data_IF_979472336863
#
_entry.id   IF_979472336863
#
_cell.length_a   1.000
_cell.length_b   1.000
_cell.length_c   1.000
_cell.angle_alpha   90.00
_cell.angle_beta   90.00
_cell.angle_gamma   90.00
#
_symmetry.space_group_name_H-M   'P 1'
#
loop_
_entity.id
_entity.type
_entity.pdbx_description
1 polymer ?
#
# COMPACT_ATOMS: atom_id res chain seq x y z
N UNK A 1 9.35 -7.94 -45.27
CA UNK A 1 8.17 -6.66 -45.57
C UNK A 1 9.50 -5.87 -45.55
N UNK A 2 9.72 -5.21 -46.65
CA UNK A 2 11.02 -4.09 -46.31
C UNK A 2 10.52 -2.45 -46.89
N UNK A 3 9.92 -2.23 -47.60
CA UNK A 3 8.86 -1.39 -47.68
C UNK A 3 7.63 -1.10 -48.45
N UNK A 4 6.53 -0.49 -48.13
CA UNK A 4 5.28 -0.81 -48.55
C UNK A 4 4.64 0.10 -47.61
N UNK A 5 3.05 0.49 -48.48
CA UNK A 5 2.04 2.08 -48.43
C UNK A 5 1.38 2.23 -47.31
N UNK A 6 1.01 2.42 -46.48
CA UNK A 6 0.70 2.64 -45.13
C UNK A 6 -0.36 1.92 -44.72
N UNK A 7 -1.31 1.44 -45.80
CA UNK A 7 -2.28 0.63 -46.00
C UNK A 7 -2.01 -0.70 -45.45
N UNK A 8 -1.02 -1.09 -46.17
CA UNK A 8 -0.39 -2.78 -46.70
C UNK A 8 0.32 -2.64 -44.88
N UNK A 9 1.04 -1.49 -44.47
CA UNK A 9 1.28 -1.41 -42.73
C UNK A 9 0.78 -1.63 -41.97
N UNK A 10 -0.32 -1.00 -42.19
CA UNK A 10 -1.48 -1.12 -41.41
C UNK A 10 -2.17 -2.08 -40.90
N UNK A 11 -2.29 -3.46 -42.04
CA UNK A 11 -3.12 -4.56 -42.01
C UNK A 11 -2.06 -5.19 -41.61
N UNK A 12 -0.62 -5.03 -41.86
CA UNK A 12 0.50 -5.86 -41.34
C UNK A 12 0.86 -5.74 -40.09
N UNK A 13 0.40 -4.79 -39.43
CA UNK A 13 0.65 -4.60 -37.88
C UNK A 13 -0.78 -5.06 -37.13
N UNK A 14 -2.21 -4.72 -37.37
CA UNK A 14 -3.40 -5.60 -36.96
C UNK A 14 -3.17 -6.72 -37.30
N UNK A 15 -2.48 -7.59 -38.15
CA UNK A 15 -2.35 -8.90 -37.86
C UNK A 15 -1.43 -9.39 -36.91
N UNK A 16 -0.48 -8.44 -36.53
CA UNK A 16 0.60 -9.27 -35.31
C UNK A 16 -0.76 -9.36 -33.72
N UNK A 17 -1.90 -9.10 -34.07
CA UNK A 17 -3.30 -9.16 -33.12
C UNK A 17 -3.21 -11.06 -33.32
N UNK A 18 -3.13 -11.37 -34.46
CA UNK A 18 -3.33 -13.06 -34.16
C UNK A 18 -1.80 -13.76 -33.63
N UNK A 19 -0.94 -12.83 -33.66
CA UNK A 19 0.52 -13.59 -32.94
C UNK A 19 0.76 -12.86 -31.72
N UNK A 20 -0.27 -12.44 -30.96
CA UNK A 20 -0.13 -12.74 -29.59
C UNK A 20 -0.41 -10.63 -29.15
N UNK A 21 0.04 -9.58 -29.97
CA UNK A 21 0.28 -8.42 -29.65
C UNK A 21 -0.97 -8.10 -29.38
N UNK A 22 -1.32 -7.10 -28.45
CA UNK A 22 -3.00 -6.94 -28.35
C UNK A 22 -3.06 -5.42 -29.08
N UNK A 23 -4.79 -5.15 -28.99
CA UNK A 23 -5.21 -4.15 -29.76
C UNK A 23 -4.75 -3.03 -28.61
N UNK A 24 -4.31 -3.17 -27.24
CA UNK A 24 -4.15 -2.08 -26.95
C UNK A 24 -2.76 -1.39 -27.11
N UNK A 25 -1.89 -2.32 -27.38
CA UNK A 25 -0.04 -2.26 -27.33
C UNK A 25 -0.13 -1.29 -28.73
N UNK A 26 -0.79 -1.70 -29.92
CA UNK A 26 -1.02 -1.63 -31.27
C UNK A 26 -1.25 0.02 -31.19
N UNK A 27 -2.24 0.55 -30.54
CA UNK A 27 -3.15 1.98 -30.18
C UNK A 27 -2.04 2.79 -29.56
N UNK A 28 -1.82 2.50 -28.17
CA UNK A 28 -0.84 3.29 -27.45
C UNK A 28 0.42 3.12 -27.55
N UNK A 29 1.25 2.47 -29.31
CA UNK A 29 2.25 2.12 -29.50
C UNK A 29 1.97 3.95 -30.34
N UNK A 30 0.84 4.53 -30.90
CA UNK A 30 1.19 5.99 -32.00
C UNK A 30 1.36 5.49 -33.27
N UNK A 31 2.15 4.45 -33.77
CA UNK A 31 2.50 4.20 -34.94
C UNK A 31 1.25 3.78 -36.29
N UNK A 32 0.05 3.61 -35.52
CA UNK A 32 -1.39 3.69 -36.72
C UNK A 32 -1.53 5.30 -36.60
N UNK A 33 -1.56 6.06 -35.93
CA UNK A 33 -1.80 7.28 -36.29
C UNK A 33 -0.74 7.87 -36.97
N UNK A 34 0.16 7.55 -36.53
CA UNK A 34 1.75 7.93 -37.68
C UNK A 34 1.81 8.16 -39.17
N UNK A 35 1.27 6.39 -38.94
CA UNK A 35 1.03 6.09 -40.86
C UNK A 35 -0.34 6.51 -41.36
N UNK A 36 -1.41 6.75 -41.35
CA UNK A 36 -2.37 7.21 -41.25
C UNK A 36 -2.22 8.62 -42.08
N UNK A 37 -1.15 9.89 -41.41
CA UNK A 37 -0.23 10.67 -41.72
C UNK A 37 0.62 10.27 -43.10
N UNK A 38 0.67 9.68 -43.28
CA UNK A 38 2.13 9.15 -44.25
C UNK A 38 1.49 8.84 -45.54
N UNK A 39 1.88 9.33 -46.97
CA UNK A 39 1.83 10.01 -48.26
C UNK A 39 2.17 8.70 -48.66
N UNK A 40 3.31 8.56 -48.55
CA UNK A 40 4.58 7.87 -49.42
C UNK A 40 4.94 6.10 -48.48
N UNK A 41 4.84 4.81 -49.33
CA UNK A 41 5.54 4.04 -48.85
C UNK A 41 7.15 3.91 -47.64
N UNK A 42 6.16 3.52 -46.91
CA UNK A 42 7.41 3.49 -45.28
C UNK A 42 7.91 2.05 -45.35
N UNK A 43 9.00 2.39 -45.06
CA UNK A 43 10.46 1.43 -44.37
C UNK A 43 9.90 0.68 -43.33
N UNK A 44 10.92 -0.44 -43.22
CA UNK A 44 10.49 -1.29 -41.98
C UNK A 44 11.20 -0.50 -40.67
N UNK A 45 12.34 0.11 -40.97
CA UNK A 45 13.05 0.73 -40.22
C UNK A 45 12.27 2.16 -39.87
N UNK A 46 11.56 2.92 -40.48
CA UNK A 46 10.94 4.53 -40.37
C UNK A 46 9.32 3.32 -39.28
N UNK A 47 8.92 2.87 -40.25
CA UNK A 47 7.84 2.31 -38.92
C UNK A 47 8.30 1.68 -37.34
N UNK A 48 9.02 1.13 -37.43
CA UNK A 48 9.86 0.80 -35.95
C UNK A 48 10.27 1.97 -35.21
N UNK A 49 10.88 3.01 -35.99
CA UNK A 49 11.16 4.66 -35.14
C UNK A 49 10.29 5.23 -34.53
N UNK A 50 8.93 4.75 -34.95
CA UNK A 50 7.77 5.88 -34.91
C UNK A 50 6.36 5.07 -33.63
N UNK A 51 7.27 3.76 -33.25
CA UNK A 51 6.53 3.05 -32.00
C UNK A 51 7.27 3.31 -30.57
N UNK A 52 6.58 4.15 -29.88
CA UNK A 52 6.42 4.83 -29.08
C UNK A 52 5.91 4.78 -27.79
N UNK A 53 6.21 4.46 -26.08
CA UNK A 53 5.54 4.38 -25.20
C UNK A 53 5.51 5.13 -24.28
N UNK A 54 6.33 6.24 -24.70
CA UNK A 54 6.80 7.27 -23.34
C UNK A 54 5.90 7.80 -22.84
N UNK A 55 4.38 8.04 -23.51
CA UNK A 55 3.31 8.74 -22.39
C UNK A 55 2.63 7.62 -21.85
N UNK A 56 3.21 6.24 -21.95
CA UNK A 56 2.89 5.05 -20.90
C UNK A 56 4.10 5.06 -20.05
N UNK A 57 4.96 5.71 -19.71
CA UNK A 57 5.90 5.90 -18.82
C UNK A 57 5.49 5.66 -17.22
N UNK A 58 5.58 4.83 -17.00
CA UNK A 58 4.78 4.32 -15.66
C UNK A 58 5.77 4.50 -14.42
N UNK A 59 5.22 5.04 -13.42
CA UNK A 59 5.89 5.51 -12.48
C UNK A 59 5.21 4.16 -11.03
N UNK A 60 6.11 4.06 -10.37
CA UNK A 60 5.59 3.22 -8.73
C UNK A 60 5.51 4.80 -7.51
N UNK A 61 4.69 5.10 -7.12
CA UNK A 61 4.67 6.51 -6.14
C UNK A 61 4.25 6.10 -4.87
N UNK A 62 4.20 6.62 -3.71
CA UNK A 62 3.37 6.94 -2.78
C UNK A 62 3.28 8.58 -2.92
N UNK A 63 2.04 8.40 -2.39
CA UNK A 63 1.50 10.17 -1.99
C UNK A 63 2.34 10.45 -1.04
N UNK A 64 2.73 11.70 -0.91
CA UNK A 64 3.60 12.50 -0.10
C UNK A 64 2.58 13.47 0.61
N UNK A 65 2.83 13.69 1.96
CA UNK A 65 1.99 14.95 2.69
C UNK A 65 3.49 15.45 2.99
N UNK A 66 2.99 16.98 3.23
CA UNK A 66 3.86 17.61 4.50
C UNK A 66 3.37 17.40 5.68
N UNK A 67 4.64 16.99 5.92
CA UNK A 67 4.45 16.44 7.49
C UNK A 67 4.31 17.40 8.58
N UNK A 68 3.34 17.66 8.96
CA UNK A 68 2.50 18.53 10.47
C UNK A 68 3.12 17.75 11.24
N UNK A 69 3.60 18.64 12.22
CA UNK A 69 4.48 18.65 13.61
C UNK A 69 4.08 17.84 14.30
N UNK A 70 3.35 16.44 14.27
CA UNK A 70 2.69 15.92 15.05
C UNK A 70 2.86 14.40 14.08
N UNK A 71 3.40 13.78 15.48
CA UNK A 71 4.00 12.61 15.10
C UNK A 71 3.03 11.69 15.43
N UNK A 72 3.56 10.45 14.38
CA UNK A 72 3.26 9.59 14.60
C UNK A 72 3.34 8.23 15.17
N UNK A 73 3.34 8.04 16.38
CA UNK A 73 3.55 6.92 17.68
C UNK A 73 2.88 5.67 17.05
N UNK A 74 4.22 4.79 17.07
CA UNK A 74 3.35 3.72 16.81
C UNK A 74 3.61 2.56 18.34
N UNK A 75 2.65 2.19 18.85
CA UNK A 75 2.92 1.36 20.08
C UNK A 75 3.22 -0.10 19.77
N UNK A 76 4.43 0.08 20.83
CA UNK A 76 5.47 -1.37 21.14
C UNK A 76 5.24 -1.76 22.36
N UNK A 77 5.93 -2.70 22.57
CA UNK A 77 6.61 -3.17 24.15
C UNK A 77 7.96 -3.74 24.46
N UNK A 78 8.80 -2.88 24.11
CA UNK A 78 10.17 -3.24 23.78
C UNK A 78 10.71 -3.01 25.48
N UNK A 79 11.97 -3.81 25.57
CA UNK A 79 12.69 -3.24 26.88
C UNK A 79 13.02 -1.83 26.53
N UNK A 80 13.73 -1.05 27.94
CA UNK A 80 14.65 -0.11 27.56
C UNK A 80 16.26 -0.77 27.59
N UNK A 81 16.72 -0.86 26.01
CA UNK A 81 18.64 -0.79 26.47
C UNK A 81 19.04 -0.82 27.61
N UNK A 82 19.22 -1.17 28.93
CA UNK A 82 19.97 -0.69 29.96
C UNK A 82 21.34 -0.54 29.79
N UNK A 83 21.67 -0.73 28.49
CA UNK A 83 23.48 -0.93 28.65
C UNK A 83 23.67 1.12 28.05
N UNK A 84 22.47 1.13 27.38
CA UNK A 84 22.42 3.30 27.24
C UNK A 84 21.54 3.89 28.04
N UNK A 85 20.57 3.35 28.38
CA UNK A 85 19.89 3.76 29.82
C UNK A 85 20.50 3.57 31.16
N UNK A 86 21.32 3.35 32.11
CA UNK A 86 22.28 2.97 33.20
C UNK A 86 21.23 3.29 34.58
N UNK A 87 20.25 4.11 34.13
CA UNK A 87 19.10 5.06 35.33
C UNK A 87 18.02 3.45 35.14
N UNK A 88 18.00 3.22 34.12
CA UNK A 88 16.92 1.74 33.88
C UNK A 88 17.40 0.88 34.84
N UNK A 89 18.43 0.75 35.69
CA UNK A 89 18.59 -0.53 36.38
C UNK A 89 18.36 0.06 37.63
N UNK A 90 17.76 0.98 38.13
CA UNK A 90 17.31 1.40 39.62
C UNK A 90 15.84 1.52 39.72
N UNK A 91 15.11 1.07 38.32
CA UNK A 91 13.79 0.87 38.79
C UNK A 91 13.24 -0.75 38.21
N UNK A 92 11.73 -0.95 38.82
CA UNK A 92 11.95 -2.49 38.26
C UNK A 92 11.25 -3.00 36.99
N UNK A 93 11.12 -1.97 36.07
CA UNK A 93 10.76 -2.35 34.49
C UNK A 93 10.86 -0.71 34.10
N UNK A 94 11.28 -0.54 32.93
CA UNK A 94 11.07 0.28 31.72
C UNK A 94 11.32 -0.12 30.48
N UNK A 95 9.68 0.55 29.81
CA UNK A 95 9.48 -0.89 28.95
C UNK A 95 9.03 0.96 27.77
N UNK A 96 9.76 0.88 26.36
CA UNK A 96 9.20 1.36 25.07
C UNK A 96 7.85 0.77 24.97
N UNK A 97 6.80 1.62 25.48
CA UNK A 97 5.48 1.67 24.91
C UNK A 97 5.20 2.48 23.64
N UNK A 98 5.57 3.48 23.22
CA UNK A 98 5.32 3.89 22.07
C UNK A 98 6.50 4.41 21.19
N UNK A 99 7.11 4.28 20.07
CA UNK A 99 7.61 4.78 18.88
C UNK A 99 7.15 5.75 17.89
N UNK A 100 8.12 6.77 18.00
CA UNK A 100 8.29 7.19 16.49
C UNK A 100 9.62 7.03 15.64
N UNK A 101 9.21 6.94 14.34
CA UNK A 101 10.49 6.13 13.65
C UNK A 101 11.24 7.03 12.74
N UNK A 102 11.05 8.56 12.80
CA UNK A 102 11.31 9.27 11.82
C UNK A 102 12.40 10.02 12.30
N UNK A 103 12.08 10.90 13.79
CA UNK A 103 12.60 11.53 14.52
C UNK A 103 13.12 10.69 15.76
N UNK A 104 12.64 9.06 16.05
CA UNK A 104 13.19 8.01 16.84
C UNK A 104 13.29 8.87 18.34
N UNK A 105 11.83 9.46 18.58
CA UNK A 105 11.41 9.57 19.80
C UNK A 105 10.80 7.92 20.59
N UNK A 106 11.26 7.99 21.80
CA UNK A 106 10.19 6.64 22.36
C UNK A 106 9.73 7.36 23.56
N UNK A 107 8.12 6.86 23.88
CA UNK A 107 7.69 7.03 25.23
C UNK A 107 7.75 5.78 25.64
N UNK A 108 7.97 5.90 26.79
CA UNK A 108 8.48 4.71 27.54
C UNK A 108 7.52 4.93 29.54
N UNK A 109 6.99 3.63 29.85
CA UNK A 109 6.39 3.16 30.87
C UNK A 109 7.50 2.71 31.63
N UNK A 110 7.39 3.63 33.06
CA UNK A 110 8.77 3.18 34.04
C UNK A 110 7.76 2.61 35.75
N UNK A 111 8.20 1.35 35.64
CA UNK A 111 7.57 1.01 37.18
C UNK A 111 8.87 0.91 38.22
N UNK A 112 7.87 1.17 39.31
CA UNK A 112 8.98 1.51 40.63
C UNK A 112 8.42 1.08 42.05
N UNK A 113 9.12 0.74 42.68
CA UNK A 113 8.60 -0.09 44.00
C UNK A 113 8.76 1.09 44.51
N UNK A 114 8.34 1.35 45.61
CA UNK A 114 8.16 1.82 46.76
C UNK A 114 7.80 1.88 47.92
N UNK A 115 8.31 3.08 48.83
CA UNK A 115 7.52 2.86 50.67
C UNK A 115 6.24 2.75 50.17
N UNK A 116 5.49 3.45 49.62
CA UNK A 116 4.11 2.99 50.28
C UNK A 116 3.46 2.66 49.02
N UNK A 117 4.25 1.87 48.63
CA UNK A 117 3.59 1.05 47.45
C UNK A 117 4.27 1.06 45.92
N UNK A 118 3.75 0.27 45.04
CA UNK A 118 4.06 0.28 43.25
C UNK A 118 3.36 1.57 42.72
N UNK A 119 4.28 2.03 42.08
CA UNK A 119 3.71 3.22 41.13
C UNK A 119 4.87 2.94 39.84
N UNK A 120 3.82 3.62 38.60
CA UNK A 120 4.10 3.81 37.23
C UNK A 120 4.35 5.20 36.45
N UNK A 121 4.74 5.48 36.16
CA UNK A 121 5.09 6.77 35.11
C UNK A 121 5.24 6.58 34.03
N UNK A 122 5.03 7.79 33.16
CA UNK A 122 5.00 8.05 31.77
C UNK A 122 6.60 8.84 31.31
N UNK A 123 7.80 8.43 30.56
CA UNK A 123 8.51 9.86 30.28
C UNK A 123 8.73 9.78 28.70
N UNK A 124 9.00 10.88 28.53
CA UNK A 124 9.70 10.82 27.00
C UNK A 124 11.63 10.71 26.86
N UNK A 125 12.16 9.76 26.01
CA UNK A 125 13.30 9.46 25.50
C UNK A 125 13.33 10.73 23.97
N UNK A 126 14.70 11.07 23.94
CA UNK A 126 15.09 11.77 22.85
C UNK A 126 15.84 10.53 21.52
N UNK A 127 16.06 10.99 20.48
CA UNK A 127 16.89 9.90 19.80
C UNK A 127 18.08 9.37 20.14
N UNK A 128 19.30 10.19 20.73
CA UNK A 128 19.89 9.70 21.52
C UNK A 128 19.60 8.67 22.71
N UNK A 129 18.86 8.53 23.29
CA UNK A 129 17.91 7.83 24.36
C UNK A 129 17.98 8.41 25.89
N UNK A 130 18.32 9.80 25.63
CA UNK A 130 18.30 10.24 26.86
C UNK A 130 16.89 10.72 27.49
N UNK A 131 16.10 11.18 28.59
CA UNK A 131 15.18 11.84 28.89
C UNK A 131 15.47 13.06 28.44
N UNK A 132 13.94 13.50 27.97
CA UNK A 132 13.75 14.91 27.55
C UNK A 132 12.77 15.08 28.95
N UNK A 133 12.99 16.19 29.26
CA UNK A 133 12.47 17.21 30.43
C UNK A 133 11.63 18.42 29.85
N UNK A 134 10.17 18.82 30.49
CA UNK A 134 9.38 20.09 29.91
C UNK A 134 10.78 21.50 30.35
N UNK A 135 10.81 22.55 29.53
CA UNK A 135 12.17 23.45 29.95
C UNK A 135 11.99 23.94 31.51
N UNK A 136 10.59 23.98 31.92
CA UNK A 136 10.26 24.52 33.28
C UNK A 136 10.62 23.55 34.37
N UNK A 137 11.24 21.93 34.15
CA UNK A 137 11.58 20.95 35.10
C UNK A 137 13.23 20.81 34.68
N UNK A 138 14.30 21.39 36.23
CA UNK A 138 15.07 20.95 35.49
C UNK A 138 16.01 19.80 36.01
N UNK A 139 15.17 18.85 37.06
CA UNK A 139 15.52 17.63 37.54
C UNK A 139 14.90 16.66 37.67
N UNK A 140 14.92 15.32 38.06
CA UNK A 140 14.51 14.02 37.36
C UNK A 140 14.18 13.76 39.07
N UNK A 141 13.03 14.15 39.39
CA UNK A 141 13.01 13.29 41.10
C UNK A 141 11.69 12.78 40.38
N UNK A 142 11.45 11.46 41.55
CA UNK A 142 10.98 10.18 41.19
C UNK A 142 9.21 10.71 40.83
N UNK A 143 8.64 12.13 40.68
CA UNK A 143 7.54 12.59 41.21
C UNK A 143 7.32 13.35 39.59
N UNK A 144 7.95 13.21 38.52
CA UNK A 144 8.06 14.24 37.29
C UNK A 144 7.57 13.51 36.10
N UNK A 145 7.53 12.54 36.28
CA UNK A 145 6.96 11.73 34.84
C UNK A 145 5.39 11.74 34.80
N UNK A 146 4.83 11.70 34.01
CA UNK A 146 3.58 12.17 33.62
C UNK A 146 2.46 10.74 34.18
N UNK A 147 1.24 10.49 34.72
CA UNK A 147 0.00 9.67 35.02
C UNK A 147 -0.36 8.56 33.68
N UNK A 148 -0.12 9.19 32.30
CA UNK A 148 -0.17 8.73 31.47
C UNK A 148 0.38 9.36 30.17
N UNK A 149 0.56 8.40 28.71
CA UNK A 149 1.67 8.69 27.55
C UNK A 149 1.27 9.93 26.91
N UNK A 150 0.01 10.47 27.51
CA UNK A 150 -0.20 11.97 25.88
C UNK A 150 0.95 13.26 26.67
N UNK A 151 0.90 13.75 27.68
CA UNK A 151 2.28 14.53 27.43
C UNK A 151 3.32 14.33 27.40
N UNK A 152 3.77 13.23 27.26
CA UNK A 152 5.27 12.80 26.78
C UNK A 152 5.21 12.87 25.33
N UNK A 153 3.87 12.59 24.57
CA UNK A 153 4.01 13.00 23.41
C UNK A 153 3.62 14.41 22.64
N UNK A 154 3.18 14.88 23.52
CA UNK A 154 2.69 16.43 23.21
C UNK A 154 4.23 16.96 23.55
N UNK A 155 5.03 16.68 24.73
CA UNK A 155 6.27 17.42 24.77
C UNK A 155 7.53 16.85 23.09
N UNK A 156 7.22 15.74 22.84
CA UNK A 156 7.94 15.32 21.64
C UNK A 156 7.35 15.99 20.51
N UNK A 157 6.09 16.23 20.06
CA UNK A 157 5.40 16.92 19.20
C UNK A 157 6.28 18.60 19.04
N UNK A 158 6.01 19.14 20.56
CA UNK A 158 6.22 20.21 20.86
C UNK A 158 8.49 20.07 20.44
N UNK A 159 8.81 19.37 21.25
CA UNK A 159 10.37 19.94 20.94
C UNK A 159 10.57 19.53 19.21
N UNK A 160 10.00 18.11 18.61
CA UNK A 160 10.12 18.49 16.93
C UNK A 160 10.29 19.52 16.71
N UNK A 161 8.81 20.47 16.99
CA UNK A 161 8.88 21.91 16.32
C UNK A 161 9.77 22.78 16.45
N UNK A 162 10.22 22.41 17.85
CA UNK A 162 11.25 23.52 18.01
C UNK A 162 12.65 23.56 17.13
N UNK A 163 13.25 22.38 16.90
CA UNK A 163 13.85 21.52 16.92
C UNK A 163 14.24 21.80 14.93
N UNK A 164 13.04 21.55 14.71
CA UNK A 164 12.77 20.87 12.94
C UNK A 164 11.79 21.60 12.38
N UNK A 165 11.09 22.91 12.98
CA UNK A 165 9.71 23.70 12.28
C UNK A 165 9.73 24.45 11.05
N UNK A 166 11.30 24.71 10.92
CA UNK A 166 12.11 25.23 10.10
C UNK A 166 12.23 24.87 8.43
N UNK A 167 12.39 23.45 8.62
CA UNK A 167 12.66 22.53 7.48
C UNK A 167 10.98 21.78 7.06
N UNK A 168 10.82 22.05 5.93
CA UNK A 168 9.56 21.26 5.41
C UNK A 168 10.06 20.07 4.85
N UNK A 169 9.16 18.89 5.57
CA UNK A 169 9.27 17.30 5.75
C UNK A 169 8.05 17.07 5.01
N UNK A 170 8.51 15.98 4.21
CA UNK A 170 7.66 15.30 3.77
C UNK A 170 7.84 13.92 4.34
N UNK A 171 6.07 13.05 4.70
CA UNK A 171 5.79 11.76 4.54
C UNK A 171 5.21 11.05 3.47
N UNK A 172 5.72 9.65 3.94
CA UNK A 172 4.71 9.01 2.59
C UNK A 172 2.85 9.24 3.36
N UNK A 173 2.10 9.70 2.57
CA UNK A 173 0.69 9.75 3.30
C UNK A 173 0.15 8.27 2.96
N UNK A 174 -0.25 7.71 4.43
CA UNK A 174 -0.99 6.83 4.49
C UNK A 174 -2.56 7.14 5.16
N UNK A 175 -3.31 7.31 3.74
CA UNK A 175 -4.39 8.23 4.17
C UNK A 175 -5.54 6.95 4.06
N UNK A 176 -5.37 5.49 3.79
CA UNK A 176 -6.33 4.68 4.29
C UNK A 176 -5.24 3.59 5.12
N UNK A 177 -4.36 3.70 5.69
CA UNK A 177 -3.59 2.82 7.14
C UNK A 177 -5.25 2.38 7.53
N UNK A 178 -6.01 3.44 8.20
CA UNK A 178 -6.93 2.37 8.87
C UNK A 178 -8.29 1.93 8.25
N UNK A 179 -8.19 1.51 7.30
CA UNK A 179 -9.09 0.64 6.55
C UNK A 179 -8.03 -0.82 5.96
N UNK A 180 -7.03 -0.77 6.75
CA UNK A 180 -5.94 -2.06 6.63
C UNK A 180 -5.95 -3.00 8.09
N UNK A 181 -6.07 -4.13 7.85
CA UNK A 181 -6.02 -5.10 8.90
C UNK A 181 -5.46 -5.13 9.60
N UNK A 182 -5.64 -4.99 10.82
CA UNK A 182 -4.50 -5.38 12.23
C UNK A 182 -3.82 -6.53 11.88
N UNK A 183 -2.28 -6.18 12.67
CA UNK A 183 -1.09 -7.49 12.67
C UNK A 183 -0.36 -7.34 11.74
N UNK A 184 -0.48 -6.55 10.48
CA UNK A 184 0.76 -5.73 9.78
C UNK A 184 1.24 -5.22 10.58
N UNK A 185 2.56 -4.35 9.63
CA UNK A 185 3.67 -3.99 9.88
C UNK A 185 3.83 -2.80 8.12
N UNK A 186 5.14 -1.44 8.57
CA UNK A 186 5.49 -1.21 6.95
C UNK A 186 4.20 -1.05 5.97
N UNK A 187 3.31 -0.77 6.41
CA UNK A 187 1.60 -0.38 5.63
C UNK A 187 2.37 1.01 4.80
N UNK A 188 2.03 0.93 3.14
CA UNK A 188 2.31 1.56 1.69
C UNK A 188 0.75 1.23 1.06
N UNK A 189 0.87 2.53 0.52
CA UNK A 189 -0.22 2.66 -0.68
C UNK A 189 0.53 3.46 -2.13
N UNK A 190 0.70 1.99 -2.92
CA UNK A 190 1.58 2.04 -3.85
C UNK A 190 0.65 2.66 -4.80
N UNK A 191 1.09 3.53 -5.85
CA UNK A 191 -0.04 4.60 -6.94
C UNK A 191 1.23 4.04 -8.09
N UNK A 192 0.67 3.42 -9.14
CA UNK A 192 1.26 3.22 -10.38
C UNK A 192 0.82 4.16 -11.15
N UNK A 193 1.80 5.01 -11.64
CA UNK A 193 1.14 6.39 -12.58
C UNK A 193 1.90 6.54 -13.97
N UNK A 194 1.08 6.70 -14.93
CA UNK A 194 1.68 7.31 -16.11
C UNK A 194 1.41 9.00 -16.28
N UNK A 195 2.49 9.58 -15.86
CA UNK A 195 2.39 11.40 -15.30
C UNK A 195 2.57 12.02 -16.86
N UNK A 196 3.38 11.30 -17.57
CA UNK A 196 3.31 11.57 -19.02
C UNK A 196 2.29 11.49 -20.13
N UNK A 197 0.78 10.98 -19.67
CA UNK A 197 -0.11 10.89 -20.47
C UNK A 197 -0.77 11.95 -20.28
N UNK A 198 -1.00 12.21 -21.83
CA UNK A 198 -1.89 13.18 -22.42
C UNK A 198 -2.95 14.06 -21.37
N UNK A 199 -4.18 13.36 -21.23
CA UNK A 199 -5.28 12.77 -20.69
C UNK A 199 -4.86 13.47 -19.45
N UNK A 200 -5.80 14.03 -18.61
CA UNK A 200 -5.74 14.25 -17.05
C UNK A 200 -7.10 13.44 -15.99
N UNK A 201 -6.51 12.52 -15.42
CA UNK A 201 -7.87 11.87 -14.81
C UNK A 201 -7.21 11.70 -13.60
N UNK A 202 -8.68 12.20 -12.34
CA UNK A 202 -7.93 12.45 -11.06
C UNK A 202 -9.05 11.58 -10.13
N UNK A 203 -8.28 10.62 -9.60
CA UNK A 203 -8.95 9.99 -8.38
C UNK A 203 -10.06 11.03 -7.46
N UNK A 204 -10.92 10.32 -6.80
CA UNK A 204 -11.76 10.86 -5.03
C UNK A 204 -10.48 10.26 -3.93
N UNK A 205 -9.38 9.42 -4.40
CA UNK A 205 -8.96 8.70 -2.91
C UNK A 205 -7.55 9.17 -2.98
N UNK A 206 -6.82 9.97 -4.01
CA UNK A 206 -5.49 10.50 -3.98
C UNK A 206 -5.50 12.07 -4.81
N UNK A 207 -4.61 12.41 -4.61
CA UNK A 207 -4.55 14.27 -5.39
C UNK A 207 -3.71 13.82 -6.46
N UNK A 208 -2.84 12.70 -6.67
CA UNK A 208 -1.99 12.12 -7.47
C UNK A 208 -2.50 12.39 -8.88
N UNK A 209 -2.18 12.74 -9.80
CA UNK A 209 -2.99 12.27 -11.37
C UNK A 209 -2.59 11.22 -12.12
N UNK A 210 -3.44 11.03 -12.79
CA UNK A 210 -3.25 9.48 -13.94
C UNK A 210 -3.04 8.26 -13.43
N UNK A 211 -3.51 8.01 -11.69
CA UNK A 211 -3.41 6.75 -11.61
C UNK A 211 -3.71 5.67 -12.36
N UNK A 212 -3.47 4.93 -12.55
CA UNK A 212 -3.98 3.42 -13.43
C UNK A 212 -4.34 2.55 -12.58
N UNK A 213 -3.52 2.41 -11.09
CA UNK A 213 -3.84 1.46 -10.51
C UNK A 213 -3.41 1.84 -8.99
N UNK A 214 -4.25 1.57 -7.90
CA UNK A 214 -3.22 1.45 -6.50
C UNK A 214 -3.30 0.32 -5.64
N UNK A 215 -2.25 -0.11 -5.08
CA UNK A 215 -2.26 -1.13 -4.01
C UNK A 215 -2.01 -0.86 -2.74
N UNK A 216 -2.51 -1.22 -1.81
CA UNK A 216 -2.65 -1.19 -0.53
C UNK A 216 -1.87 -2.71 0.35
N UNK A 217 -0.90 -2.16 0.39
CA UNK A 217 -0.05 -3.53 1.39
C UNK A 217 0.52 -3.58 2.32
N UNK A 218 0.60 -4.44 3.19
CA UNK A 218 1.62 -4.49 4.30
C UNK A 218 2.82 -5.76 4.11
N UNK A 219 2.97 -5.65 5.19
CA UNK A 219 4.40 -7.01 5.40
C UNK A 219 4.04 -7.83 6.88
N UNK A 220 3.88 -9.14 6.78
CA UNK A 220 3.54 -9.46 7.84
C UNK A 220 4.70 -10.68 7.91
N UNK A 221 4.42 -11.42 8.95
CA UNK A 221 4.89 -12.93 9.11
C UNK A 221 3.95 -13.82 9.34
N UNK A 222 3.99 -14.82 8.77
CA UNK A 222 2.51 -16.16 8.62
C UNK A 222 2.69 -17.02 9.99
N UNK A 223 2.44 -17.94 9.86
CA UNK A 223 2.35 -19.03 10.95
C UNK A 223 3.76 -19.80 11.23
N UNK A 224 4.27 -19.70 9.62
CA UNK A 224 5.70 -20.52 9.77
C UNK A 224 6.77 -19.46 10.10
N UNK A 225 6.36 -18.21 10.15
CA UNK A 225 8.01 -17.43 10.72
C UNK A 225 8.10 -16.49 8.91
N UNK A 226 7.75 -16.85 7.92
CA UNK A 226 7.53 -16.38 6.76
C UNK A 226 7.50 -15.26 6.46
N UNK A 227 8.33 -13.74 6.26
CA UNK A 227 8.04 -12.50 5.98
C UNK A 227 7.22 -12.44 4.81
N UNK A 228 6.01 -11.84 4.55
CA UNK A 228 4.93 -11.93 3.76
C UNK A 228 4.78 -10.77 3.09
N UNK A 229 4.91 -9.96 1.96
CA UNK A 229 4.57 -8.84 1.22
C UNK A 229 2.59 -9.40 1.21
N UNK A 230 2.34 -8.64 2.06
CA UNK A 230 0.81 -8.97 2.03
C UNK A 230 -0.31 -7.71 1.47
N UNK A 231 -0.88 -8.28 0.21
CA UNK A 231 -1.64 -7.10 -0.69
C UNK A 231 -3.15 -7.29 -0.10
N UNK A 232 -3.51 -5.78 0.62
CA UNK A 232 -4.71 -5.43 1.43
C UNK A 232 -5.74 -5.28 0.31
N UNK A 233 -5.31 -4.52 -0.42
CA UNK A 233 -6.24 -4.46 -2.03
C UNK A 233 -5.74 -3.99 -2.75
N UNK A 234 -6.25 -4.20 -4.03
CA UNK A 234 -5.77 -3.70 -5.56
C UNK A 234 -6.86 -3.27 -6.05
N UNK A 235 -7.12 -1.57 -6.58
CA UNK A 235 -8.47 -1.19 -7.15
C UNK A 235 -7.25 -0.61 -9.00
N UNK A 236 -8.62 0.54 -9.26
CA UNK A 236 -8.38 1.12 -10.04
C UNK A 236 -9.60 2.10 -9.96
N UNK A 237 -9.38 3.39 -9.77
CA UNK A 237 -10.69 4.24 -9.78
C UNK A 237 -11.06 4.85 -11.31
N UNK A 238 -10.00 4.64 -12.28
CA UNK A 238 -10.19 5.46 -13.32
C UNK A 238 -10.91 3.96 -14.41
N UNK A 239 -10.51 3.01 -13.98
CA UNK A 239 -11.21 1.64 -15.09
C UNK A 239 -12.77 1.54 -14.40
N UNK A 240 -12.85 1.67 -12.69
CA UNK A 240 -14.51 1.42 -12.35
C UNK A 240 -14.93 2.59 -12.68
N UNK A 241 -14.78 4.02 -12.95
CA UNK A 241 -15.44 5.10 -13.32
C UNK A 241 -15.44 5.21 -14.50
N UNK A 242 -14.97 4.98 -15.47
CA UNK A 242 -14.66 4.42 -17.18
C UNK A 242 -16.01 2.99 -17.45
N UNK A 243 -15.71 2.00 -16.54
CA UNK A 243 -17.10 1.34 -16.83
C UNK A 243 -18.50 1.44 -15.98
N UNK A 244 -18.10 2.49 -15.23
CA UNK A 244 -19.83 2.82 -14.63
C UNK A 244 -20.66 4.21 -15.23
N UNK A 245 -19.40 5.18 -15.85
CA UNK A 245 -20.13 6.38 -16.53
C UNK A 245 -19.83 6.46 -17.50
N UNK A 246 -18.91 5.35 -18.51
CA UNK A 246 -18.18 5.58 -19.58
C UNK A 246 -17.35 5.83 -20.14
N UNK A 247 -16.40 5.69 -21.11
CA UNK A 247 -15.14 6.63 -21.60
C UNK A 247 -15.85 8.04 -22.27
N UNK A 248 -14.60 9.43 -22.60
CA UNK A 248 -15.15 9.98 -23.31
C UNK A 248 -15.03 10.13 -24.50
N UNK A 249 -14.28 8.60 -24.94
CA UNK A 249 -14.13 8.31 -26.50
C UNK A 249 -15.39 7.74 -27.11
N UNK A 250 -15.62 7.15 -25.80
CA UNK A 250 -17.25 6.09 -26.25
C UNK A 250 -18.53 6.96 -26.30
N UNK A 251 -18.18 8.03 -24.93
CA UNK A 251 -19.57 9.11 -24.53
C UNK A 251 -19.08 10.12 -24.82
N UNK A 252 -19.43 11.21 -25.86
CA UNK A 252 -18.74 12.89 -25.51
C UNK A 252 -18.85 13.12 -24.85
N UNK A 253 -19.94 13.46 -23.86
CA UNK A 253 -20.89 13.61 -22.67
C UNK A 253 -19.78 13.44 -21.39
N UNK A 254 -19.16 12.11 -21.29
CA UNK A 254 -18.35 11.42 -20.03
C UNK A 254 -17.36 12.93 -20.10
N UNK A 255 -16.92 12.99 -18.67
CA UNK A 255 -15.62 13.40 -18.23
C UNK A 255 -14.43 12.11 -18.20
N UNK A 256 -14.96 11.36 -17.71
CA UNK A 256 -13.53 10.00 -17.80
C UNK A 256 -13.08 9.98 -19.52
N UNK A 257 -11.65 10.23 -19.36
CA UNK A 257 -10.88 9.99 -19.87
C UNK A 257 -10.50 8.49 -20.70
N UNK A 258 -10.38 8.08 -21.86
CA UNK A 258 -10.11 6.88 -22.23
C UNK A 258 -8.77 6.39 -21.75
N UNK A 259 -8.51 5.48 -20.51
CA UNK A 259 -7.03 5.33 -20.27
C UNK A 259 -6.21 3.73 -21.13
N UNK A 260 -5.02 3.81 -21.09
CA UNK A 260 -4.71 2.76 -21.04
C UNK A 260 -4.77 1.75 -20.04
N UNK A 261 -4.23 0.45 -20.22
CA UNK A 261 -5.19 -1.09 -19.53
C UNK A 261 -6.21 -0.90 -18.89
N UNK A 262 -7.26 -0.80 -19.79
CA UNK A 262 -8.50 -0.56 -19.27
C UNK A 262 -9.41 -2.17 -18.87
N UNK A 263 -8.62 -2.84 -19.44
CA UNK A 263 -8.75 -4.47 -19.18
C UNK A 263 -7.59 -5.02 -18.36
N UNK A 264 -6.66 -4.33 -18.38
CA UNK A 264 -5.59 -5.31 -18.14
C UNK A 264 -5.19 -4.41 -17.28
N UNK A 265 -5.20 -3.13 -16.27
CA UNK A 265 -4.80 -2.86 -15.29
C UNK A 265 -4.17 -3.89 -13.78
N UNK A 266 -5.26 -4.65 -13.72
CA UNK A 266 -5.09 -5.67 -12.71
C UNK A 266 -3.83 -6.74 -12.50
N UNK A 267 -3.58 -6.86 -14.14
CA UNK A 267 -1.79 -7.43 -14.36
C UNK A 267 -1.00 -6.59 -14.19
N UNK A 268 -0.88 -5.94 -15.03
CA UNK A 268 0.04 -4.55 -14.21
C UNK A 268 0.31 -4.40 -12.74
N UNK A 269 -0.45 -4.00 -12.23
CA UNK A 269 -0.78 -4.28 -10.60
C UNK A 269 -0.11 -5.66 -10.03
N UNK A 270 -0.32 -6.51 -10.45
CA UNK A 270 0.29 -7.72 -10.00
C UNK A 270 1.70 -7.69 -10.46
N UNK A 271 1.94 -7.60 -11.92
CA UNK A 271 3.20 -7.43 -12.18
C UNK A 271 4.05 -6.80 -11.55
N UNK A 272 4.01 -5.07 -11.07
CA UNK A 272 4.44 -4.20 -10.48
C UNK A 272 4.53 -4.67 -8.92
N UNK A 273 3.77 -5.46 -8.20
CA UNK A 273 3.68 -6.28 -7.24
C UNK A 273 5.09 -7.59 -6.95
N UNK A 274 4.86 -8.28 -7.70
CA UNK A 274 5.75 -9.40 -8.32
C UNK A 274 6.94 -8.54 -8.27
N UNK A 275 7.55 -7.54 -9.48
CA UNK A 275 8.90 -7.15 -8.84
C UNK A 275 9.02 -6.34 -7.77
N UNK A 276 8.67 -5.87 -7.04
CA UNK A 276 8.26 -5.39 -5.57
C UNK A 276 8.84 -6.75 -4.70
N UNK A 277 8.14 -7.55 -4.73
CA UNK A 277 8.06 -8.64 -4.16
C UNK A 277 9.48 -8.91 -3.93
N UNK A 278 10.35 -9.31 -5.28
CA UNK A 278 11.04 -10.01 -5.78
C UNK A 278 12.28 -9.46 -5.65
N UNK A 279 12.29 -7.43 -5.33
CA UNK A 279 13.37 -6.42 -4.99
C UNK A 279 13.66 -6.12 -3.51
N UNK A 280 12.37 -7.04 -2.87
CA UNK A 280 12.25 -6.51 -1.02
C UNK A 280 12.99 -7.85 -0.68
N UNK A 281 12.96 -8.12 0.73
CA UNK A 281 13.05 -9.21 1.68
C UNK A 281 12.26 -9.85 2.26
N UNK A 282 11.50 -10.28 1.60
CA UNK A 282 9.60 -10.71 1.45
C UNK A 282 9.76 -12.29 0.86
N UNK A 283 9.42 -13.38 1.60
CA UNK A 283 9.79 -14.87 0.87
C UNK A 283 8.46 -14.80 0.28
N UNK A 284 7.28 -14.33 -0.10
CA UNK A 284 6.33 -14.57 -0.92
C UNK A 284 5.42 -13.07 -0.60
N UNK A 285 4.63 -13.57 -1.74
CA UNK A 285 3.62 -12.31 -2.04
C UNK A 285 2.14 -12.99 -1.48
N UNK A 286 0.97 -12.51 -0.48
CA UNK A 286 0.07 -12.89 0.19
C UNK A 286 -1.26 -11.92 -0.27
N UNK A 287 -2.42 -12.46 -0.44
CA UNK A 287 -3.84 -11.39 -0.36
C UNK A 287 -5.11 -12.17 -0.10
N UNK A 288 -5.81 -10.87 0.36
CA UNK A 288 -7.12 -10.94 1.49
C UNK A 288 -7.51 -11.75 0.16
N UNK A 289 -8.84 -12.79 0.90
CA UNK A 289 -9.62 -13.85 -0.04
C UNK A 289 -11.09 -12.62 -0.47
N UNK A 290 -11.79 -13.50 -1.24
CA UNK A 290 -13.37 -12.63 -1.50
C UNK A 290 -14.12 -12.22 -0.30
N UNK A 291 -14.39 -13.70 0.77
CA UNK A 291 -14.89 -13.11 1.74
C UNK A 291 -14.35 -11.99 2.99
N UNK A 292 -13.51 -11.97 2.81
CA UNK A 292 -12.79 -10.98 3.77
C UNK A 292 -13.09 -9.56 3.21
N UNK A 293 -13.22 -9.39 1.88
CA UNK A 293 -13.05 -8.12 1.17
C UNK A 293 -14.51 -7.85 1.17
N UNK A 294 -15.09 -8.62 1.20
CA UNK A 294 -17.17 -8.56 1.56
C UNK A 294 -17.18 -8.07 3.09
N UNK A 295 -16.77 -8.62 3.73
CA UNK A 295 -16.80 -8.56 5.11
C UNK A 295 -16.80 -6.76 5.13
N UNK A 296 -15.46 -6.43 4.79
CA UNK A 296 -14.72 -5.57 4.94
C UNK A 296 -15.94 -4.29 3.77
N UNK A 297 -16.34 -3.90 3.07
CA UNK A 297 -17.30 -3.41 2.06
C UNK A 297 -18.24 -3.67 2.49
N UNK A 298 -19.42 -4.54 3.01
CA UNK A 298 -20.87 -4.79 3.32
C UNK A 298 -21.21 -3.37 4.21
N UNK A 299 -20.72 -3.02 4.97
CA UNK A 299 -21.78 -1.92 5.78
C UNK A 299 -21.81 -0.43 4.81
N UNK A 300 -20.53 0.03 4.24
CA UNK A 300 -20.35 0.67 2.44
C UNK A 300 -21.80 0.26 1.57
N UNK A 301 -21.98 -1.08 1.36
CA UNK A 301 -22.74 -1.26 0.28
C UNK A 301 -23.89 -1.96 0.88
N UNK A 302 -24.62 -2.23 1.89
CA UNK A 302 -25.32 -3.09 2.27
C UNK A 302 -26.47 -3.51 1.32
N UNK A 303 -26.50 -3.08 0.17
CA UNK A 303 -28.09 -3.08 -0.86
C UNK A 303 -27.14 -3.23 -2.14
N UNK A 304 -25.76 -3.89 -2.33
CA UNK A 304 -25.28 -3.66 -3.71
C UNK A 304 -24.43 -5.09 -3.50
N UNK A 305 -25.06 -6.09 -3.36
CA UNK A 305 -24.78 -7.81 -3.60
C UNK A 305 -23.96 -7.72 -4.81
N UNK A 306 -24.28 -7.07 -6.13
CA UNK A 306 -23.62 -7.44 -7.27
C UNK A 306 -22.02 -7.17 -7.24
N UNK A 307 -22.16 -6.00 -6.74
CA UNK A 307 -20.86 -5.41 -6.41
C UNK A 307 -20.05 -5.90 -5.24
N UNK A 308 -20.21 -6.70 -3.93
CA UNK A 308 -19.80 -7.73 -3.38
C UNK A 308 -19.30 -8.47 -4.13
N UNK A 309 -20.48 -9.16 -4.54
CA UNK A 309 -19.60 -10.98 -5.22
C UNK A 309 -18.83 -10.06 -6.64
N UNK A 310 -18.73 -9.18 -6.88
CA UNK A 310 -17.68 -8.95 -8.33
C UNK A 310 -16.35 -8.95 -7.30
N UNK A 311 -16.05 -8.11 -6.28
CA UNK A 311 -15.22 -8.06 -5.25
C UNK A 311 -14.68 -9.72 -5.08
N UNK A 312 -15.63 -10.59 -4.43
CA UNK A 312 -15.26 -11.86 -4.12
C UNK A 312 -14.80 -12.83 -4.98
N UNK A 313 -14.92 -12.57 -6.50
CA UNK A 313 -14.66 -13.02 -7.52
C UNK A 313 -13.58 -12.74 -8.02
N UNK A 314 -13.09 -11.22 -7.84
CA UNK A 314 -11.64 -10.64 -8.22
C UNK A 314 -10.88 -11.27 -7.71
N UNK A 315 -10.98 -11.08 -6.19
CA UNK A 315 -10.09 -12.09 -5.57
C UNK A 315 -10.01 -13.19 -5.14
N UNK A 316 -10.68 -14.09 -5.10
CA UNK A 316 -10.71 -15.47 -5.46
C UNK A 316 -10.72 -16.28 -6.24
N UNK A 317 -10.91 -15.72 -7.82
CA UNK A 317 -11.07 -16.34 -9.09
C UNK A 317 -10.11 -16.00 -10.03
N UNK A 318 -9.92 -14.09 -10.09
CA UNK A 318 -9.48 -13.61 -11.05
C UNK A 318 -8.05 -13.55 -10.52
N UNK A 319 -7.80 -13.02 -9.53
CA UNK A 319 -5.85 -12.85 -8.60
C UNK A 319 -5.55 -14.56 -8.91
N UNK A 320 -5.51 -15.31 -8.17
CA UNK A 320 -5.32 -16.59 -8.03
C UNK A 320 -4.75 -17.11 -9.85
N UNK A 321 -5.81 -16.95 -10.98
CA UNK A 321 -5.81 -17.01 -12.47
C UNK A 321 -4.42 -16.47 -12.78
N UNK A 322 -4.37 -15.24 -12.37
CA UNK A 322 -3.63 -14.47 -13.15
C UNK A 322 -2.25 -14.28 -12.22
N UNK A 323 -2.02 -14.56 -11.18
CA UNK A 323 -0.62 -14.97 -10.48
C UNK A 323 -0.43 -16.44 -11.12
N UNK A 324 -0.87 -17.80 -11.96
CA UNK A 324 -0.35 -18.79 -12.18
C UNK A 324 -0.05 -18.33 -13.69
N UNK A 325 -0.62 -17.66 -14.35
CA UNK A 325 -0.41 -16.76 -16.13
C UNK A 325 0.83 -16.59 -16.02
N UNK A 326 1.15 -15.17 -14.73
CA UNK A 326 2.16 -14.67 -14.75
C UNK A 326 3.44 -15.38 -14.50
N UNK A 327 3.17 -16.24 -13.55
CA UNK A 327 4.64 -16.98 -13.00
C UNK A 327 4.42 -17.98 -13.36
N UNK A 328 3.91 -18.86 -14.95
CA UNK A 328 4.35 -19.51 -15.53
C UNK A 328 5.73 -19.87 -16.14
N UNK A 329 6.30 -20.70 -15.87
CA UNK A 329 7.54 -21.25 -16.36
C UNK A 329 8.70 -20.67 -15.19
N UNK A 330 8.24 -19.54 -13.95
CA UNK A 330 9.29 -19.33 -13.21
C UNK A 330 9.51 -20.51 -11.86
N UNK A 331 8.91 -21.71 -12.07
CA UNK A 331 8.81 -22.83 -10.73
C UNK A 331 7.98 -21.95 -9.60
N UNK A 332 6.77 -20.79 -9.43
CA UNK A 332 6.66 -20.49 -8.25
C UNK A 332 5.35 -21.58 -8.16
N UNK A 333 4.91 -21.52 -6.73
CA UNK A 333 4.66 -21.89 -5.52
C UNK A 333 3.50 -21.25 -5.57
N UNK A 334 2.14 -21.56 -5.82
CA UNK A 334 0.84 -21.20 -5.15
C UNK A 334 0.26 -21.97 -4.36
N UNK A 335 0.19 -21.32 -3.25
CA UNK A 335 -0.26 -22.58 -1.93
C UNK A 335 -1.13 -21.33 -0.71
N UNK A 336 -2.07 -21.61 0.05
CA UNK A 336 -1.91 -20.97 1.22
C UNK A 336 -1.50 -20.83 2.29
N UNK A 337 -1.23 -19.72 3.22
CA UNK A 337 -0.89 -19.57 4.50
C UNK A 337 -1.98 -19.01 5.34
N UNK A 338 -1.63 -19.13 6.53
CA UNK A 338 -2.74 -17.68 7.49
C UNK A 338 -1.78 -17.13 8.18
N UNK A 339 -2.95 -16.09 8.84
CA UNK A 339 -1.95 -14.89 9.69
C UNK A 339 -2.68 -14.77 10.60
N UNK A 340 -1.85 -14.58 11.71
CA UNK A 340 -2.46 -13.67 12.95
C UNK A 340 -3.19 -12.36 12.62
N UNK A 341 -4.48 -12.12 12.89
CA UNK A 341 -5.41 -10.55 12.73
C UNK A 341 -5.83 -10.90 14.12
N UNK A 342 -6.39 -9.31 14.46
CA UNK A 342 -7.34 -9.26 15.47
C UNK A 342 -7.92 -9.05 14.59
N UNK A 343 -9.70 -9.47 15.31
CA UNK A 343 -10.65 -9.45 14.76
C UNK A 343 -11.35 -8.07 14.58
N UNK A 344 -12.64 -8.07 13.83
CA UNK A 344 -12.70 -6.22 13.33
C UNK A 344 -14.52 -6.18 14.21
N UNK A 345 -14.90 -6.92 15.47
CA UNK A 345 -16.21 -6.70 16.04
C UNK A 345 -15.72 -5.94 16.90
N UNK A 346 -15.10 -4.51 17.19
CA UNK A 346 -14.75 -3.37 17.55
C UNK A 346 -14.34 -2.61 16.53
N UNK A 347 -14.58 -1.55 16.62
CA UNK A 347 -14.26 -0.82 15.39
C UNK A 347 -14.36 0.90 15.48
N UNK A 348 -13.40 1.62 15.37
CA UNK A 348 -13.62 2.74 15.11
C UNK A 348 -14.59 3.79 14.62
N UNK A 349 -15.45 4.80 14.60
CA UNK A 349 -16.53 5.39 13.91
C UNK A 349 -16.50 6.73 14.56
N UNK A 350 -17.50 7.15 13.65
CA UNK A 350 -17.35 8.90 14.22
C UNK A 350 -19.16 9.15 14.68
N UNK A 351 -19.27 9.55 15.82
CA UNK A 351 -20.48 9.90 16.39
C UNK A 351 -20.67 11.50 16.91
N UNK A 352 -21.47 12.61 16.70
CA UNK A 352 -21.05 13.54 16.64
C UNK A 352 -19.93 14.26 16.59
N UNK A 353 -19.64 14.09 15.58
CA UNK A 353 -17.53 14.64 15.35
C UNK A 353 -16.52 14.57 16.26
N UNK A 354 -17.41 13.43 16.58
CA UNK A 354 -15.57 12.43 17.38
C UNK A 354 -15.95 10.89 17.01
N UNK A 355 -14.68 10.25 17.96
CA UNK A 355 -14.77 8.66 17.25
C UNK A 355 -15.10 8.20 18.95
N UNK A 356 -16.03 7.32 18.28
CA UNK A 356 -16.32 6.21 19.76
C UNK A 356 -15.95 4.47 19.39
N UNK A 357 -15.87 3.70 20.34
CA UNK A 357 -15.65 2.16 19.94
C UNK A 357 -17.23 1.78 19.62
N UNK A 358 -17.31 1.31 18.41
CA UNK A 358 -18.77 0.64 18.08
C UNK A 358 -18.80 -0.94 18.71
N UNK A 359 -19.77 -1.54 18.72
CA UNK A 359 -19.58 -2.74 18.67
C UNK A 359 -20.09 -3.40 17.57
N UNK A 360 -20.00 -4.23 16.41
CA UNK A 360 -20.62 -4.73 15.58
C UNK A 360 -21.75 -5.54 15.43
N UNK A 361 -22.05 -5.95 16.82
CA UNK A 361 -23.42 -7.02 16.56
C UNK A 361 -24.47 -6.38 17.14
N UNK A 362 -24.04 -5.15 17.71
CA UNK A 362 -25.36 -4.54 18.34
C UNK A 362 -25.67 -2.64 17.89
N UNK A 363 -24.39 -2.42 16.87
CA UNK A 363 -24.72 -1.13 16.19
C UNK A 363 -24.46 0.17 17.41
N UNK A 364 -24.00 -0.45 18.48
CA UNK A 364 -23.86 0.60 19.39
C UNK A 364 -22.76 1.23 20.00
N UNK A 365 -22.51 2.26 20.18
CA UNK A 365 -21.22 3.18 20.96
C UNK A 365 -20.59 2.00 22.24
N UNK A 366 -19.48 1.43 22.94
CA UNK A 366 -19.44 0.79 23.72
C UNK A 366 -18.29 1.74 24.46
N UNK A 367 -18.00 2.81 23.71
CA UNK A 367 -16.96 3.49 24.66
C UNK A 367 -17.44 4.97 24.51
N UNK A 368 -17.11 5.76 25.83
CA UNK A 368 -16.77 7.33 25.20
C UNK A 368 -16.80 7.92 24.05
N UNK A 369 -16.65 9.13 23.87
CA UNK A 369 -16.19 10.17 22.83
C UNK A 369 -14.72 10.24 22.66
N UNK A 370 -14.31 10.07 22.03
CA UNK A 370 -12.74 10.41 22.21
C UNK A 370 -12.26 11.60 20.97
N UNK A 371 -11.31 12.83 20.55
CA UNK A 371 -11.24 13.07 19.74
C UNK A 371 -10.20 12.26 18.91
N UNK A 372 -9.65 11.64 19.11
CA UNK A 372 -8.78 10.64 18.63
C UNK A 372 -8.71 9.34 17.84
N UNK A 373 -9.47 9.41 16.79
CA UNK A 373 -10.09 7.45 16.25
C UNK A 373 -8.51 6.99 16.50
N UNK A 374 -7.00 7.22 17.06
CA UNK A 374 -6.39 6.34 17.33
C UNK A 374 -6.17 6.03 18.55
N UNK A 375 -7.18 6.56 19.68
CA UNK A 375 -7.29 6.13 21.15
C UNK A 375 -8.56 5.03 20.58
N UNK A 376 -9.42 5.25 19.60
CA UNK A 376 -10.14 3.94 19.58
C UNK A 376 -9.85 3.06 18.80
N UNK A 377 -9.14 2.61 18.07
CA UNK A 377 -8.02 1.95 16.89
C UNK A 377 -7.53 1.21 18.01
N UNK A 378 -6.99 1.43 19.11
CA UNK A 378 -6.58 1.19 20.37
C UNK A 378 -6.62 0.46 21.32
N UNK A 379 -7.99 1.20 21.29
CA UNK A 379 -9.25 0.54 22.25
C UNK A 379 -9.93 -1.06 21.58
N UNK A 380 -10.02 -0.93 20.42
CA UNK A 380 -10.41 -2.00 19.58
C UNK A 380 -9.39 -3.05 19.03
N UNK A 381 -8.85 -2.83 19.05
CA UNK A 381 -7.27 -4.02 18.60
C UNK A 381 -6.72 -4.80 19.96
N UNK A 382 -7.12 -4.10 21.71
CA UNK A 382 -6.91 -4.39 22.66
C UNK A 382 -8.09 -5.33 22.84
N UNK A 383 -9.31 -5.14 22.45
CA UNK A 383 -10.97 -5.78 22.69
C UNK A 383 -11.11 -6.73 22.10
N UNK A 384 -10.32 -6.84 20.47
CA UNK A 384 -10.41 -8.04 19.70
C UNK A 384 -9.71 -8.52 20.10
N UNK A 385 -10.44 -10.18 19.54
CA UNK A 385 -9.56 -11.44 19.63
C UNK A 385 -8.57 -11.50 18.34
N UNK A 386 -7.72 -11.88 18.89
CA UNK A 386 -6.65 -12.89 17.83
C UNK A 386 -7.60 -13.75 17.37
N UNK A 387 -7.46 -13.99 15.84
CA UNK A 387 -8.32 -15.10 15.20
C UNK A 387 -6.91 -14.89 13.97
N UNK A 388 -6.95 -16.30 13.50
CA UNK A 388 -6.07 -16.90 12.30
C UNK A 388 -6.84 -16.91 10.90
N UNK A 389 -6.88 -15.87 9.80
CA UNK A 389 -7.30 -16.17 8.68
C UNK A 389 -5.91 -16.82 7.98
N UNK A 390 -6.74 -17.48 6.78
CA UNK A 390 -6.13 -17.87 5.69
C UNK A 390 -5.98 -16.87 4.23
N UNK A 391 -5.25 -17.49 3.58
CA UNK A 391 -4.93 -16.55 2.35
C UNK A 391 -4.20 -17.00 1.79
N UNK A 392 -4.38 -16.50 0.61
CA UNK A 392 -3.87 -17.17 -0.97
C UNK A 392 -2.39 -16.91 -0.55
N UNK A 393 -1.18 -17.64 -1.14
CA UNK A 393 -0.03 -16.96 -1.10
C UNK A 393 0.69 -18.14 -2.59
N UNK A 394 1.23 -17.00 -2.80
CA UNK A 394 2.47 -16.69 -3.89
C UNK A 394 4.10 -17.10 -3.15
N UNK A 395 4.79 -18.04 -3.09
CA UNK A 395 5.99 -18.24 -2.63
C UNK A 395 7.14 -18.01 -3.86
N UNK A 396 7.91 -17.00 -3.39
CA UNK A 396 8.93 -16.61 -4.25
C UNK A 396 10.28 -17.51 -4.02
N UNK A 397 11.04 -18.39 -5.34
CA UNK A 397 11.88 -18.70 -5.22
C UNK A 397 13.23 -18.04 -5.79
N UNK A 398 14.45 -18.61 -5.69
CA UNK A 398 15.29 -17.40 -6.29
C UNK A 398 15.50 -17.56 -7.75
N UNK A 399 15.13 -18.21 -8.38
CA UNK A 399 14.77 -18.42 -9.58
C UNK A 399 13.63 -17.12 -10.66
N UNK A 400 12.88 -17.12 -9.52
CA UNK A 400 11.97 -15.75 -10.09
C UNK A 400 12.85 -14.70 -9.69
N UNK A 401 13.68 -14.44 -8.63
CA UNK A 401 13.94 -13.31 -8.10
C UNK A 401 14.96 -12.78 -9.01
N UNK A 402 15.74 -14.05 -9.60
CA UNK A 402 16.78 -13.80 -10.61
C UNK A 402 16.16 -13.17 -11.70
N UNK A 403 15.04 -13.86 -12.41
CA UNK A 403 14.81 -13.33 -13.50
C UNK A 403 13.48 -12.06 -13.35
N UNK A 404 13.18 -11.78 -12.09
CA UNK A 404 12.68 -10.62 -12.45
C UNK A 404 13.70 -9.16 -12.06
N UNK A 405 15.05 -9.77 -11.34
CA UNK A 405 16.01 -8.32 -11.05
C UNK A 405 16.66 -8.43 -12.16
N UNK A 406 17.02 -9.59 -13.12
CA UNK A 406 17.67 -9.37 -14.96
C UNK A 406 16.80 -8.68 -15.60
N UNK A 407 15.22 -8.91 -15.81
CA UNK A 407 14.86 -8.75 -16.94
C UNK A 407 13.55 -8.15 -17.22
N UNK A 408 13.46 -7.56 -15.50
CA UNK A 408 12.40 -6.47 -15.27
C UNK A 408 11.06 -7.50 -15.38
N UNK A 409 10.02 -6.30 -15.45
CA UNK A 409 8.52 -6.93 -15.89
C UNK A 409 8.26 -6.30 -17.31
N UNK A 410 7.25 -7.02 -18.10
CA UNK A 410 7.69 -6.73 -19.36
C UNK A 410 5.64 -5.51 -18.75
N UNK A 411 5.78 -4.51 -19.75
CA UNK A 411 4.74 -3.49 -19.71
C UNK A 411 3.52 -4.24 -20.33
N UNK A 412 3.55 -5.25 -21.35
CA UNK A 412 2.66 -5.79 -21.71
C UNK A 412 2.61 -7.08 -21.94
N UNK A 413 1.87 -8.16 -22.33
CA UNK A 413 2.18 -9.31 -22.53
C UNK A 413 2.85 -9.74 -21.38
N UNK A 414 3.04 -11.20 -21.31
CA UNK A 414 3.63 -12.35 -20.31
C UNK A 414 5.19 -12.22 -20.11
N UNK A 415 5.62 -12.56 -19.05
CA UNK A 415 7.30 -12.85 -19.24
C UNK A 415 7.76 -13.90 -19.85
N UNK A 416 8.84 -14.14 -20.84
CA UNK A 416 9.43 -14.86 -21.46
C UNK A 416 9.74 -15.85 -20.98
N UNK A 417 9.34 -17.34 -21.77
CA UNK A 417 9.75 -18.38 -21.16
C UNK A 417 11.29 -18.88 -21.27
N UNK A 418 11.58 -19.93 -20.50
CA UNK A 418 12.96 -19.98 -19.78
C UNK A 418 14.14 -19.82 -21.29
N UNK A 419 13.67 -20.05 -22.56
CA UNK A 419 14.55 -20.09 -24.09
C UNK A 419 14.08 -18.99 -24.65
N UNK A 420 13.25 -17.81 -24.71
CA UNK A 420 12.93 -16.74 -25.45
C UNK A 420 13.96 -15.58 -24.86
N UNK A 421 15.14 -15.18 -25.60
CA UNK A 421 15.30 -14.10 -25.31
C UNK A 421 14.85 -12.93 -24.99
N UNK A 422 14.41 -12.25 -24.79
CA UNK A 422 13.91 -10.72 -24.51
C UNK A 422 14.04 -10.86 -26.37
N UNK A 423 13.09 -9.95 -26.97
CA UNK A 423 13.88 -9.54 -28.34
C UNK A 423 14.53 -7.79 -27.86
N UNK A 424 15.88 -7.78 -28.03
CA UNK A 424 16.66 -6.70 -28.07
C UNK A 424 15.66 -5.76 -28.99
N UNK A 425 15.12 -4.90 -28.17
CA UNK A 425 14.27 -3.82 -28.87
C UNK A 425 15.15 -2.66 -28.34
#
# INVERSE_FOLDING_TARGET
>A
MNKASSRQWEATIRNLTKSGIREEEIHWSGVLDWLALQSQSQTKAEVLEHICFDHLKIRLVEEVRKLSPHLDFIECNWPVDRKKNRWANCVVSADVCYYERIFQYAVIRVKRDGLFGDYAYWMLLGPNGKPILPKEVKHILASDGWPNPEPAMDLANQDVRERYGHLEWFTTARTWRYEAWYGGCNYCEWLLTIPSFPETYYSKHFSTRNIIAHVRSDERDDVFGRRILFLQEIQSDWHQNGRLYGYRNVNEDSDIPYGPFSDSWHELAIKTMLYMAAKSNVDGIAWTTGEQQMERWKHYYPNDTPKLDGMAMFYDKILPKLFRQLTKGLNAELTETSFEIKEQKYYASTVGGGWVLMDETSDEPVSDLFQSRKVVEDLASRKNATVYVKAPLLLLNETMREQLSRYGVPLFGRFPEKNESPPNF
#
